data_IF_411317187776
#
_entry.id   IF_411317187776
#
_cell.length_a   1.000
_cell.length_b   1.000
_cell.length_c   1.000
_cell.angle_alpha   90.00
_cell.angle_beta   90.00
_cell.angle_gamma   90.00
#
_symmetry.space_group_name_H-M   'P 1'
#
loop_
_entity.id
_entity.type
_entity.pdbx_description
1 polymer ?
#
# COMPACT_ATOMS: atom_id res chain seq x y z
N UNK A 1 8.70 -23.27 -4.87
CA UNK A 1 9.21 -22.81 -2.96
C UNK A 1 10.65 -22.70 -3.70
N UNK A 2 11.74 -21.85 -3.80
CA UNK A 2 12.62 -21.89 -3.98
C UNK A 2 13.04 -20.78 -2.73
N UNK A 3 14.47 -21.23 -2.48
CA UNK A 3 15.24 -20.90 -1.18
C UNK A 3 15.07 -19.16 -1.14
N UNK A 4 14.59 -18.28 -2.51
CA UNK A 4 14.27 -17.11 -2.64
C UNK A 4 13.25 -16.60 -1.68
N UNK A 5 12.47 -17.48 -1.68
CA UNK A 5 10.78 -16.88 -1.19
C UNK A 5 11.09 -16.87 0.37
N UNK A 6 12.13 -16.87 0.82
CA UNK A 6 12.88 -17.39 2.57
C UNK A 6 13.23 -15.60 3.16
N UNK A 7 13.31 -14.96 2.25
CA UNK A 7 13.64 -13.69 1.92
C UNK A 7 13.13 -11.88 1.49
N UNK A 8 12.07 -12.83 1.22
CA UNK A 8 11.17 -11.77 0.88
C UNK A 8 9.74 -11.61 2.24
N UNK A 9 9.90 -10.49 2.81
CA UNK A 9 8.73 -10.53 3.89
C UNK A 9 7.49 -9.73 3.35
N UNK A 10 6.39 -10.40 3.43
CA UNK A 10 5.21 -9.71 2.77
C UNK A 10 4.18 -9.31 4.14
N UNK A 11 3.97 -8.29 4.08
CA UNK A 11 2.72 -8.02 4.97
C UNK A 11 1.85 -7.11 4.07
N UNK A 12 0.75 -7.19 4.77
CA UNK A 12 -0.52 -6.58 3.79
C UNK A 12 -1.52 -6.83 5.19
N UNK A 13 -1.96 -5.34 4.69
CA UNK A 13 -3.31 -5.09 5.59
C UNK A 13 -4.45 -5.74 5.31
N UNK A 14 -5.42 -5.78 6.43
CA UNK A 14 -6.56 -6.29 5.93
C UNK A 14 -8.03 -6.14 7.29
N UNK A 15 -9.34 -6.68 6.87
CA UNK A 15 -9.98 -6.10 7.57
C UNK A 15 -9.74 -7.59 8.95
N UNK A 16 -9.14 -8.74 8.47
CA UNK A 16 -9.20 -9.77 9.18
C UNK A 16 -7.63 -10.13 9.55
N UNK A 17 -6.78 -9.03 9.85
CA UNK A 17 -5.81 -8.84 10.34
C UNK A 17 -6.25 -9.25 12.01
N UNK A 18 -5.28 -10.51 12.45
CA UNK A 18 -4.52 -10.47 13.71
C UNK A 18 -3.92 -9.45 14.15
N UNK A 19 -2.92 -8.95 14.11
CA UNK A 19 -2.41 -7.84 14.03
C UNK A 19 -2.83 -6.74 14.27
N UNK A 20 -3.33 -5.79 15.38
CA UNK A 20 -4.05 -4.61 15.35
C UNK A 20 -3.82 -3.32 14.46
N UNK A 21 -2.29 -3.27 14.48
CA UNK A 21 -1.38 -2.59 12.95
C UNK A 21 -1.27 -2.67 11.81
N UNK A 22 -2.00 -3.89 11.64
CA UNK A 22 -2.15 -4.28 10.17
C UNK A 22 -3.72 -4.01 9.72
N UNK A 23 -4.61 -3.73 10.71
CA UNK A 23 -6.06 -3.44 10.01
C UNK A 23 -5.93 -2.43 9.50
N UNK A 24 -7.05 -2.82 8.25
CA UNK A 24 -7.66 -1.75 7.36
C UNK A 24 -8.01 -0.27 7.56
N UNK A 25 -7.52 0.70 7.18
CA UNK A 25 -8.05 2.01 7.54
C UNK A 25 -9.34 2.46 6.76
N UNK A 26 -9.86 2.88 7.52
CA UNK A 26 -11.38 4.06 7.06
C UNK A 26 -10.97 5.00 7.08
N UNK A 27 -11.27 5.75 5.44
CA UNK A 27 -10.99 7.21 5.78
C UNK A 27 -12.53 7.81 5.45
N UNK A 28 -12.79 8.90 6.05
CA UNK A 28 -14.08 9.76 5.58
C UNK A 28 -13.92 10.88 4.24
N UNK A 29 -13.67 10.09 2.90
CA UNK A 29 -13.20 11.64 2.39
C UNK A 29 -13.96 10.47 0.84
N UNK A 30 -12.95 11.55 -0.58
CA UNK A 30 -13.44 10.93 -1.43
C UNK A 30 -11.80 10.30 -2.71
N UNK A 31 -12.06 9.40 -3.13
CA UNK A 31 -10.84 8.69 -3.95
C UNK A 31 -10.02 9.73 -3.80
N UNK A 32 -10.38 10.82 -5.20
CA UNK A 32 -9.36 11.54 -5.66
C UNK A 32 -8.59 12.20 -4.41
N UNK A 33 -9.31 12.86 -2.95
CA UNK A 33 -8.57 13.30 -2.64
C UNK A 33 -7.67 12.06 -1.97
N UNK A 34 -8.15 11.16 -1.20
CA UNK A 34 -7.24 9.82 -0.75
C UNK A 34 -5.88 10.02 -1.84
N UNK A 35 -6.33 9.64 -2.76
CA UNK A 35 -5.01 9.90 -4.10
C UNK A 35 -4.21 10.58 -3.84
N UNK A 36 -4.71 12.23 -4.18
CA UNK A 36 -4.41 12.74 -3.76
C UNK A 36 -2.87 13.16 -2.88
N UNK A 37 -3.38 12.91 -1.76
CA UNK A 37 -2.62 12.99 -0.29
C UNK A 37 -1.50 11.70 -0.17
N UNK A 38 -2.06 10.67 -1.08
CA UNK A 38 -1.05 9.93 -1.07
C UNK A 38 0.03 9.67 -1.71
N UNK A 39 -0.27 10.24 -3.10
CA UNK A 39 0.70 10.76 -4.10
C UNK A 39 1.86 12.05 -3.36
N UNK A 40 0.73 12.86 -2.67
CA UNK A 40 1.74 14.07 -1.96
C UNK A 40 2.71 13.13 -0.77
N UNK A 41 2.42 12.27 -0.09
CA UNK A 41 2.88 11.52 0.59
C UNK A 41 4.27 10.97 0.44
N UNK A 42 3.66 10.44 -0.65
CA UNK A 42 5.15 9.81 -1.70
C UNK A 42 6.19 10.46 -2.20
N UNK A 43 5.55 11.74 -2.48
CA UNK A 43 6.74 12.48 -3.02
C UNK A 43 7.58 13.48 -1.29
N UNK A 44 6.82 13.51 -0.83
CA UNK A 44 7.32 14.01 0.48
C UNK A 44 8.43 13.48 0.97
N UNK A 45 8.01 11.96 0.78
CA UNK A 45 8.98 10.78 1.56
C UNK A 45 10.13 10.58 0.19
N UNK A 46 9.89 10.98 -0.92
CA UNK A 46 10.86 10.45 -1.99
C UNK A 46 11.06 8.70 -2.06
N UNK A 47 9.19 8.18 -2.45
CA UNK A 47 8.94 7.32 -2.79
C UNK A 47 8.70 7.54 -4.42
N UNK A 48 9.66 6.35 -5.39
CA UNK A 48 9.26 6.70 -6.76
C UNK A 48 7.95 6.16 -6.97
N UNK A 49 7.09 6.46 -7.42
CA UNK A 49 5.56 6.44 -7.95
C UNK A 49 5.94 5.43 -9.24
N UNK A 50 5.39 4.32 -9.00
CA UNK A 50 5.89 3.65 -10.50
C UNK A 50 4.72 3.24 -11.75
N UNK A 51 3.19 3.13 -10.47
CA UNK A 51 2.12 3.17 -11.52
C UNK A 51 1.22 3.18 -10.78
N UNK A 52 0.48 4.51 -11.13
CA UNK A 52 -0.92 4.57 -10.83
C UNK A 52 -2.04 4.22 -11.39
N UNK A 53 -3.13 3.01 -10.97
CA UNK A 53 -4.03 2.66 -12.00
C UNK A 53 -5.71 2.62 -11.18
N UNK A 54 -6.23 3.90 -12.33
CA UNK A 54 -7.35 4.53 -11.40
C UNK A 54 -8.76 3.20 -11.66
N UNK A 55 -8.61 2.87 -12.78
CA UNK A 55 -9.35 1.21 -12.86
C UNK A 55 -9.63 0.38 -11.71
N UNK A 56 -8.39 -0.27 -11.36
CA UNK A 56 -8.58 -0.85 -10.03
C UNK A 56 -8.21 -0.36 -8.54
N UNK A 57 -7.80 1.02 -8.94
CA UNK A 57 -7.87 1.76 -7.86
C UNK A 57 -6.52 1.41 -6.88
N UNK A 58 -5.42 1.05 -7.53
CA UNK A 58 -3.94 0.92 -7.05
C UNK A 58 -2.59 2.03 -7.38
N UNK A 59 -2.26 2.07 -6.26
CA UNK A 59 -0.86 2.98 -6.40
C UNK A 59 0.14 1.86 -6.52
N UNK A 60 1.15 1.49 -7.13
CA UNK A 60 2.42 1.03 -6.73
C UNK A 60 3.60 1.84 -6.77
N UNK A 61 4.25 1.84 -5.52
CA UNK A 61 5.44 3.18 -5.09
C UNK A 61 6.31 2.05 -4.43
N UNK A 62 7.19 2.62 -4.72
CA UNK A 62 9.31 1.56 -4.30
C UNK A 62 9.97 2.75 -3.73
N UNK A 63 10.39 2.13 -3.01
CA UNK A 63 11.68 3.00 -2.03
C UNK A 63 12.81 2.41 -1.75
N UNK A 64 14.11 2.28 -2.46
CA UNK A 64 14.80 0.93 -1.91
C UNK A 64 15.22 -0.10 -1.86
N UNK A 65 14.90 -0.93 -1.17
CA UNK A 65 14.33 -2.04 -1.29
C UNK A 65 12.96 -3.00 -0.36
N UNK A 66 12.17 -1.88 -0.47
CA UNK A 66 10.58 -2.18 -0.10
C UNK A 66 9.51 -1.48 -1.40
N UNK A 67 8.94 -2.40 -1.49
CA UNK A 67 7.74 -1.95 -2.64
C UNK A 67 6.40 -2.00 -1.66
N UNK A 68 5.57 -1.38 -2.22
CA UNK A 68 4.12 -1.00 -1.60
C UNK A 68 3.43 -0.80 -2.75
N UNK A 69 2.23 -1.54 -2.60
CA UNK A 69 1.07 -1.68 -3.24
C UNK A 69 0.04 -1.03 -2.11
N UNK A 70 -0.49 0.37 -2.72
CA UNK A 70 -1.76 0.80 -2.11
C UNK A 70 -2.84 0.44 -2.71
N UNK A 71 -3.80 0.17 -2.32
CA UNK A 71 -4.83 0.28 -2.25
C UNK A 71 -6.23 0.72 -1.93
N UNK A 72 -6.73 1.32 -2.86
CA UNK A 72 -8.00 2.20 -2.28
C UNK A 72 -9.53 2.03 -2.76
N UNK A 73 -10.13 1.26 -1.65
CA UNK A 73 -11.40 0.92 -2.15
C UNK A 73 -12.66 1.88 -1.36
N UNK A 74 -13.36 2.32 -2.51
CA UNK A 74 -14.75 2.86 -2.08
C UNK A 74 -15.43 2.10 -1.57
N UNK A 75 -16.30 2.46 -0.45
CA UNK A 75 -17.28 2.05 0.21
C UNK A 75 -18.17 2.59 0.18
N UNK A 76 -18.25 3.99 -0.12
CA UNK A 76 -19.41 4.20 -0.43
C UNK A 76 -19.10 6.34 -1.03
N UNK A 77 -19.59 6.93 -1.06
CA UNK A 77 -19.20 8.61 -1.88
C UNK A 77 -18.31 8.93 -0.75
N UNK A 78 -18.49 8.57 0.32
CA UNK A 78 -17.94 9.61 1.55
C UNK A 78 -17.05 8.49 2.52
N UNK A 79 -16.57 7.20 2.16
CA UNK A 79 -16.04 6.11 2.64
C UNK A 79 -15.34 5.41 2.07
N UNK A 80 -13.93 5.57 2.30
CA UNK A 80 -12.68 4.82 1.66
C UNK A 80 -11.83 4.60 2.18
N UNK A 81 -12.05 3.03 2.40
CA UNK A 81 -10.96 1.84 2.98
C UNK A 81 -9.34 1.71 2.20
N UNK A 82 -8.32 2.33 2.56
CA UNK A 82 -7.32 2.24 2.20
C UNK A 82 -6.26 1.06 3.09
N UNK A 83 -5.90 0.24 1.99
CA UNK A 83 -4.90 -1.15 2.49
C UNK A 83 -3.85 -0.79 1.44
N UNK A 84 -2.84 -1.30 2.57
CA UNK A 84 -1.33 -1.27 2.01
C UNK A 84 -0.67 -2.71 2.17
N UNK A 85 -0.06 -3.48 1.70
CA UNK A 85 0.59 -4.32 0.93
C UNK A 85 2.54 -3.97 0.81
N UNK A 86 3.42 -4.03 1.98
CA UNK A 86 4.46 -4.14 1.90
C UNK A 86 5.23 -4.98 1.41
N UNK A 87 6.23 -5.33 0.26
CA UNK A 87 7.15 -5.81 0.17
C UNK A 87 8.57 -5.84 0.59
N UNK A 88 9.23 -6.91 1.00
CA UNK A 88 10.52 -6.12 1.49
C UNK A 88 11.36 -6.85 1.12
N UNK A 89 12.64 -6.69 0.40
CA UNK A 89 13.69 -7.83 -0.11
C UNK A 89 14.98 -7.58 1.34
N UNK A 90 15.14 -8.84 2.06
CA UNK A 90 15.97 -8.91 2.88
C UNK A 90 16.86 -9.51 2.03
N UNK A 91 18.01 -9.27 1.55
CA UNK A 91 19.50 -9.72 1.21
C UNK A 91 20.67 -10.30 2.53
N UNK A 92 20.55 -11.07 2.98
CA UNK A 92 20.99 -11.42 4.00
C UNK A 92 22.94 -10.54 3.79
N UNK A 93 23.21 -9.73 4.81
CA UNK A 93 24.12 -9.15 5.39
C UNK A 93 25.08 -10.55 5.53
#
# INVERSE_FOLDING_TARGET
MAFKDYFVNDFETSDQANNKDLLTHYYRNTYERVKSEILNYCKLKDYIVESVNDDVKEIFVRKGRHDLIITITPISIMEIAVDVKATTYYLIG
#
